data_IF_860950549877
#
_entry.id   IF_860950549877
#
_cell.length_a   1.000
_cell.length_b   1.000
_cell.length_c   1.000
_cell.angle_alpha   90.00
_cell.angle_beta   90.00
_cell.angle_gamma   90.00
#
_symmetry.space_group_name_H-M   'P 1'
#
loop_
_entity.id
_entity.type
_entity.pdbx_description
1 polymer ?
2 branched ?
3 branched ?
4 non-polymer ?
5 non-polymer ?
6 non-polymer ?
7 non-polymer ?
8 non-polymer ?
9 non-polymer ?
10 water ?
#
# COMPACT_ATOMS: atom_id res chain seq x y z
N UNK A 7 14.32 9.72 -6.44
CA UNK A 7 13.46 9.67 -5.18
C UNK A 7 14.31 9.33 -3.98
N UNK A 8 14.37 10.21 -2.99
CA UNK A 8 15.20 9.93 -1.82
C UNK A 8 14.30 9.41 -0.74
N UNK A 9 14.36 8.10 -0.54
CA UNK A 9 13.73 7.53 0.60
C UNK A 9 14.42 8.21 1.74
N UNK A 10 13.58 8.54 2.65
CA UNK A 10 14.01 9.17 3.89
C UNK A 10 14.91 8.31 4.76
N UNK A 11 15.74 8.99 5.57
CA UNK A 11 16.70 8.26 6.40
C UNK A 11 16.12 7.48 7.54
N UNK A 12 14.81 7.64 7.86
CA UNK A 12 14.13 6.80 8.89
C UNK A 12 13.36 5.66 8.28
N UNK A 13 13.43 5.51 6.96
CA UNK A 13 12.74 4.42 6.28
C UNK A 13 13.15 3.07 6.90
N UNK A 14 12.15 2.26 7.23
CA UNK A 14 12.38 0.90 7.82
C UNK A 14 12.30 0.91 9.34
N UNK A 15 12.29 2.10 9.95
CA UNK A 15 12.05 2.15 11.33
C UNK A 15 10.59 2.32 11.66
N UNK A 16 10.21 1.83 12.83
CA UNK A 16 8.84 1.96 13.35
C UNK A 16 8.85 2.60 14.68
N UNK A 17 8.20 3.74 14.76
CA UNK A 17 8.04 4.46 16.00
C UNK A 17 6.68 4.11 16.60
N UNK A 18 6.75 3.53 17.79
CA UNK A 18 5.55 3.19 18.50
C UNK A 18 5.35 4.25 19.55
N UNK A 19 4.20 4.91 19.46
CA UNK A 19 3.84 5.99 20.34
C UNK A 19 2.70 5.61 21.24
N UNK A 20 2.62 6.28 22.38
CA UNK A 20 1.56 6.07 23.31
C UNK A 20 0.79 7.37 23.68
N UNK A 21 1.18 8.49 23.06
CA UNK A 21 0.42 9.70 23.18
C UNK A 21 0.52 10.47 21.87
N UNK A 22 -0.44 11.37 21.68
CA UNK A 22 -0.48 12.28 20.52
C UNK A 22 0.86 13.06 20.45
N UNK A 23 1.38 13.19 19.23
CA UNK A 23 2.50 14.02 18.96
C UNK A 23 2.01 15.44 18.69
N UNK A 24 2.45 16.42 19.49
CA UNK A 24 2.13 17.82 19.32
C UNK A 24 3.25 18.51 18.53
N UNK A 25 2.82 19.19 17.45
CA UNK A 25 3.73 19.98 16.65
C UNK A 25 3.30 21.44 16.86
N UNK A 26 4.23 22.24 17.31
CA UNK A 26 3.97 23.62 17.72
C UNK A 26 4.03 24.58 16.55
N UNK A 27 3.37 25.74 16.73
CA UNK A 27 3.30 26.73 15.69
C UNK A 27 4.74 27.02 15.24
N UNK A 28 5.02 27.10 13.92
CA UNK A 28 6.32 27.40 13.31
C UNK A 28 7.24 26.23 13.17
N UNK A 29 6.87 25.07 13.76
CA UNK A 29 7.67 23.86 13.67
C UNK A 29 7.23 23.00 12.49
N UNK A 30 8.15 22.27 11.90
CA UNK A 30 7.87 21.22 10.95
C UNK A 30 8.37 19.87 11.51
N UNK A 31 7.43 18.96 11.73
CA UNK A 31 7.77 17.58 12.09
C UNK A 31 8.07 16.84 10.81
N UNK A 32 9.30 16.41 10.62
CA UNK A 32 9.75 15.69 9.43
C UNK A 32 10.09 14.29 9.84
N UNK A 33 9.20 13.34 9.52
CA UNK A 33 9.47 11.95 9.85
C UNK A 33 10.54 11.24 9.11
N UNK A 34 11.01 11.85 8.02
CA UNK A 34 12.02 11.21 7.19
C UNK A 34 11.70 9.79 6.82
N UNK A 35 10.39 9.51 6.63
CA UNK A 35 10.00 8.19 6.16
C UNK A 35 9.63 7.19 7.26
N UNK A 36 9.70 7.61 8.50
CA UNK A 36 9.32 6.74 9.61
C UNK A 36 7.87 6.27 9.47
N UNK A 37 7.59 5.03 9.96
CA UNK A 37 6.24 4.52 10.10
C UNK A 37 5.93 4.64 11.57
N UNK A 38 4.73 5.13 11.85
CA UNK A 38 4.21 5.32 13.19
C UNK A 38 3.09 4.35 13.49
N UNK A 39 3.15 3.75 14.69
CA UNK A 39 2.12 2.86 15.15
C UNK A 39 1.71 3.29 16.54
N UNK A 40 0.46 3.74 16.68
CA UNK A 40 -0.05 4.24 17.92
C UNK A 40 -0.64 3.11 18.76
N UNK A 41 -0.31 3.24 20.06
CA UNK A 41 -0.77 2.34 21.11
C UNK A 41 -1.66 3.03 22.15
N UNK A 42 -2.72 2.31 22.51
CA UNK A 42 -3.55 2.83 23.56
C UNK A 42 -4.32 4.11 23.23
N UNK A 43 -4.38 4.43 21.94
CA UNK A 43 -4.98 5.68 21.44
C UNK A 43 -6.17 5.50 20.58
N UNK A 44 -6.64 4.26 20.44
CA UNK A 44 -7.76 3.92 19.58
C UNK A 44 -7.48 2.68 18.77
N UNK A 45 -8.55 2.10 18.21
CA UNK A 45 -8.47 0.91 17.39
C UNK A 45 -8.67 1.14 15.90
N UNK A 46 -8.89 2.40 15.53
CA UNK A 46 -9.20 2.76 14.16
C UNK A 46 -10.62 2.41 13.73
N UNK A 47 -11.49 2.12 14.68
CA UNK A 47 -12.88 1.87 14.37
C UNK A 47 -13.62 3.19 14.14
N UNK A 48 -14.95 3.12 14.04
CA UNK A 48 -15.74 4.36 13.94
C UNK A 48 -16.08 5.02 15.27
N UNK A 49 -15.50 4.51 16.37
CA UNK A 49 -15.60 5.17 17.68
C UNK A 49 -15.16 6.61 17.63
N UNK A 50 -15.95 7.48 18.18
CA UNK A 50 -15.60 8.90 18.19
C UNK A 50 -14.69 9.34 19.32
N UNK A 51 -14.25 8.41 20.15
CA UNK A 51 -13.47 8.83 21.28
C UNK A 51 -11.96 8.52 21.20
N UNK A 52 -11.42 8.43 20.03
CA UNK A 52 -10.04 8.07 19.79
C UNK A 52 -9.16 9.32 19.82
N UNK A 53 -7.88 9.14 20.08
CA UNK A 53 -6.99 10.23 20.11
C UNK A 53 -6.39 10.47 18.69
N UNK A 54 -6.06 11.74 18.39
CA UNK A 54 -5.25 11.98 17.18
C UNK A 54 -3.81 11.46 17.32
N UNK A 55 -3.22 11.01 16.25
CA UNK A 55 -1.85 10.66 16.15
C UNK A 55 -0.93 11.90 16.28
N UNK A 56 -1.33 12.94 15.55
CA UNK A 56 -0.67 14.25 15.61
C UNK A 56 -1.68 15.37 15.86
N UNK A 57 -1.26 16.34 16.61
CA UNK A 57 -1.97 17.63 16.80
C UNK A 57 -1.05 18.67 16.20
N UNK A 58 -1.50 19.32 15.12
CA UNK A 58 -0.74 20.39 14.45
C UNK A 58 -1.38 21.71 14.90
N UNK A 59 -0.66 22.44 15.80
CA UNK A 59 -1.12 23.73 16.24
C UNK A 59 -1.13 24.68 15.02
N UNK A 60 -1.84 25.82 15.15
CA UNK A 60 -1.91 26.79 14.03
C UNK A 60 -0.49 27.11 13.65
N UNK A 61 -0.14 27.04 12.34
CA UNK A 61 1.18 27.30 11.80
C UNK A 61 2.20 26.19 11.87
N UNK A 62 1.78 25.00 12.31
CA UNK A 62 2.66 23.81 12.34
C UNK A 62 2.53 23.03 11.02
N UNK A 63 3.61 22.37 10.64
CA UNK A 63 3.63 21.53 9.46
C UNK A 63 4.08 20.10 9.77
N UNK A 64 3.72 19.18 8.91
CA UNK A 64 4.06 17.76 9.03
C UNK A 64 4.47 17.23 7.71
N UNK A 65 5.55 16.43 7.65
CA UNK A 65 5.86 15.81 6.42
C UNK A 65 6.52 14.44 6.60
N UNK A 66 6.35 13.60 5.60
CA UNK A 66 7.17 12.39 5.43
C UNK A 66 6.99 11.41 6.59
N UNK A 67 5.72 11.12 6.91
CA UNK A 67 5.42 10.02 7.77
C UNK A 67 4.46 9.03 7.14
N UNK A 68 4.60 7.79 7.56
CA UNK A 68 3.62 6.75 7.26
C UNK A 68 2.86 6.45 8.52
N UNK A 69 1.53 6.56 8.53
CA UNK A 69 0.73 6.23 9.68
C UNK A 69 0.16 4.82 9.48
N UNK A 70 0.67 3.89 10.26
CA UNK A 70 0.12 2.56 10.21
C UNK A 70 -1.20 2.39 10.91
N UNK A 71 -1.88 1.25 10.68
CA UNK A 71 -2.97 0.92 11.55
C UNK A 71 -2.44 0.73 12.97
N UNK A 72 -3.22 1.08 13.98
CA UNK A 72 -4.55 1.72 13.89
C UNK A 72 -4.43 3.22 13.67
N UNK A 73 -5.29 3.72 12.77
CA UNK A 73 -5.20 5.13 12.46
C UNK A 73 -5.80 6.08 13.44
N UNK A 74 -6.50 5.54 14.45
CA UNK A 74 -6.99 6.32 15.58
C UNK A 74 -7.81 7.50 15.02
N UNK A 75 -7.63 8.71 15.57
CA UNK A 75 -8.28 9.89 15.01
C UNK A 75 -7.38 10.74 14.19
N UNK A 76 -6.36 10.13 13.59
CA UNK A 76 -5.60 10.79 12.52
C UNK A 76 -4.89 12.07 12.91
N UNK A 77 -4.99 13.09 12.09
CA UNK A 77 -4.18 14.30 12.24
C UNK A 77 -5.16 15.46 12.49
N UNK A 78 -5.05 16.12 13.67
CA UNK A 78 -5.91 17.27 13.99
C UNK A 78 -5.13 18.56 13.66
N UNK A 79 -5.71 19.37 12.77
CA UNK A 79 -5.10 20.59 12.26
C UNK A 79 -5.83 21.81 12.78
N UNK A 80 -5.08 22.71 13.40
CA UNK A 80 -5.68 23.94 13.97
C UNK A 80 -5.52 25.16 13.07
N UNK A 81 -5.08 24.97 11.84
CA UNK A 81 -5.14 25.98 10.81
C UNK A 81 -3.75 26.42 10.37
N UNK A 82 -3.64 26.82 9.10
CA UNK A 82 -2.40 27.27 8.57
C UNK A 82 -1.28 26.19 8.63
N UNK A 83 -1.63 25.03 8.13
CA UNK A 83 -0.83 23.82 8.15
C UNK A 83 -0.56 23.27 6.79
N UNK A 84 0.65 22.77 6.58
CA UNK A 84 1.00 22.00 5.41
C UNK A 84 1.32 20.59 5.85
N UNK A 85 0.64 19.66 5.23
CA UNK A 85 0.75 18.21 5.51
C UNK A 85 1.23 17.53 4.24
N UNK A 86 2.49 17.08 4.19
CA UNK A 86 3.14 16.81 2.94
C UNK A 86 3.70 15.40 2.86
N UNK A 87 3.33 14.68 1.82
CA UNK A 87 3.79 13.30 1.71
C UNK A 87 3.52 12.39 2.95
N UNK A 88 2.32 12.54 3.51
CA UNK A 88 1.78 11.70 4.61
C UNK A 88 0.99 10.54 3.97
N UNK A 89 1.26 9.31 4.42
CA UNK A 89 0.60 8.14 3.94
C UNK A 89 -0.16 7.52 5.05
N UNK A 90 -1.49 7.44 4.91
CA UNK A 90 -2.35 6.70 5.78
C UNK A 90 -2.51 5.31 5.26
N UNK A 91 -1.83 4.32 5.82
CA UNK A 91 -1.96 2.92 5.37
C UNK A 91 -3.31 2.39 5.65
N UNK A 92 -3.96 2.89 6.67
CA UNK A 92 -5.27 2.38 7.05
C UNK A 92 -5.93 3.46 7.85
N UNK A 93 -6.74 4.26 7.22
CA UNK A 93 -7.40 5.36 7.91
C UNK A 93 -8.19 4.84 9.06
N UNK A 94 -8.12 5.54 10.19
CA UNK A 94 -8.90 5.23 11.36
C UNK A 94 -10.33 5.81 11.31
N UNK A 95 -10.73 6.50 12.37
CA UNK A 95 -12.10 7.06 12.38
C UNK A 95 -12.24 8.04 11.19
N UNK A 96 -11.21 8.90 11.06
CA UNK A 96 -11.00 9.75 9.90
C UNK A 96 -9.47 9.99 9.84
N UNK A 97 -9.03 10.51 8.71
CA UNK A 97 -7.57 10.70 8.46
C UNK A 97 -7.07 12.02 8.99
N UNK A 98 -7.80 13.09 8.74
CA UNK A 98 -7.36 14.43 9.12
C UNK A 98 -8.61 15.25 9.34
N UNK A 99 -8.58 16.08 10.38
CA UNK A 99 -9.65 16.97 10.77
C UNK A 99 -9.14 18.38 10.85
N UNK A 100 -9.88 19.31 10.23
CA UNK A 100 -9.60 20.74 10.43
C UNK A 100 -10.49 21.25 11.56
N UNK A 101 -9.82 21.58 12.67
CA UNK A 101 -10.44 21.86 13.92
C UNK A 101 -10.66 23.35 14.16
N UNK A 102 -9.92 24.21 13.51
CA UNK A 102 -9.98 25.63 13.71
C UNK A 102 -9.67 26.32 12.37
N UNK A 103 -10.03 27.60 12.29
CA UNK A 103 -9.95 28.27 10.98
C UNK A 103 -8.56 28.54 10.50
N UNK A 104 -8.36 28.36 9.22
CA UNK A 104 -7.14 28.71 8.52
C UNK A 104 -7.05 27.93 7.22
N UNK A 105 -5.93 28.01 6.57
CA UNK A 105 -5.62 27.29 5.31
C UNK A 105 -4.91 25.99 5.66
N UNK A 106 -5.42 24.90 5.13
CA UNK A 106 -4.78 23.59 5.34
C UNK A 106 -4.58 22.94 4.04
N UNK A 107 -3.34 22.51 3.77
CA UNK A 107 -2.95 21.91 2.54
C UNK A 107 -2.44 20.51 2.78
N UNK A 108 -2.99 19.52 2.06
CA UNK A 108 -2.50 18.15 2.06
C UNK A 108 -1.89 17.98 0.69
N UNK A 109 -0.58 17.74 0.60
CA UNK A 109 0.14 17.72 -0.65
C UNK A 109 0.93 16.41 -0.76
N UNK A 110 0.64 15.58 -1.74
CA UNK A 110 1.36 14.34 -1.84
C UNK A 110 0.74 13.31 -0.88
N UNK A 111 1.30 12.11 -0.89
CA UNK A 111 0.82 11.08 -0.06
C UNK A 111 -0.44 10.37 -0.55
N UNK A 112 -1.04 9.68 0.38
CA UNK A 112 -2.19 8.80 0.00
C UNK A 112 -2.91 8.31 1.20
N UNK A 113 -4.11 7.78 0.99
CA UNK A 113 -4.89 7.22 2.07
C UNK A 113 -5.62 5.98 1.54
N UNK A 114 -5.83 5.02 2.44
CA UNK A 114 -6.51 3.75 2.09
C UNK A 114 -7.46 3.40 3.23
N UNK A 115 -8.53 2.72 2.89
CA UNK A 115 -9.35 1.92 3.85
C UNK A 115 -9.99 2.86 4.89
N UNK A 116 -10.68 3.89 4.40
CA UNK A 116 -11.46 4.78 5.27
C UNK A 116 -12.91 4.29 5.28
N UNK A 117 -13.36 3.78 6.42
CA UNK A 117 -14.72 3.27 6.53
C UNK A 117 -15.73 4.36 6.28
N UNK A 118 -15.39 5.58 6.62
CA UNK A 118 -16.31 6.75 6.50
C UNK A 118 -15.51 7.84 5.85
N UNK A 119 -15.30 8.99 6.49
CA UNK A 119 -14.61 10.11 5.82
C UNK A 119 -13.09 10.01 5.94
N UNK A 120 -12.46 10.53 4.92
CA UNK A 120 -11.00 10.78 4.98
C UNK A 120 -10.77 12.11 5.73
N UNK A 121 -11.26 13.19 5.15
CA UNK A 121 -11.02 14.54 5.66
C UNK A 121 -12.31 15.11 6.24
N UNK A 122 -12.24 15.54 7.50
CA UNK A 122 -13.35 16.12 8.27
C UNK A 122 -13.12 17.60 8.49
N UNK A 123 -14.01 18.46 7.97
CA UNK A 123 -13.85 19.90 8.09
C UNK A 123 -14.84 20.44 9.08
N UNK A 124 -14.32 20.80 10.25
CA UNK A 124 -15.16 21.14 11.41
C UNK A 124 -15.05 22.64 11.77
N UNK A 125 -14.44 23.45 10.95
CA UNK A 125 -14.34 24.89 11.14
C UNK A 125 -14.27 25.52 9.75
N UNK A 126 -14.61 26.80 9.65
CA UNK A 126 -14.41 27.48 8.37
C UNK A 126 -12.95 27.45 7.98
N UNK A 127 -12.70 27.12 6.73
CA UNK A 127 -11.33 26.95 6.24
C UNK A 127 -11.21 26.96 4.76
N UNK A 128 -9.98 27.07 4.30
CA UNK A 128 -9.64 26.80 2.93
C UNK A 128 -8.83 25.50 2.93
N UNK A 129 -9.34 24.51 2.25
CA UNK A 129 -8.77 23.15 2.33
C UNK A 129 -8.36 22.67 0.97
N UNK A 130 -7.06 22.47 0.75
CA UNK A 130 -6.60 22.00 -0.48
C UNK A 130 -5.99 20.59 -0.39
N UNK A 131 -6.35 19.76 -1.34
CA UNK A 131 -5.80 18.43 -1.52
C UNK A 131 -5.17 18.36 -2.88
N UNK A 132 -3.83 18.09 -2.93
CA UNK A 132 -3.04 18.20 -4.13
C UNK A 132 -2.18 16.94 -4.31
N UNK A 133 -2.20 16.38 -5.50
CA UNK A 133 -1.32 15.25 -5.81
C UNK A 133 -1.49 14.13 -4.79
N UNK A 134 -2.73 13.67 -4.72
CA UNK A 134 -3.15 12.76 -3.66
C UNK A 134 -3.95 11.61 -4.25
N UNK A 135 -3.78 10.42 -3.69
CA UNK A 135 -4.50 9.21 -4.11
C UNK A 135 -5.22 8.60 -2.93
N UNK A 136 -6.52 8.25 -3.07
CA UNK A 136 -7.19 7.53 -2.03
C UNK A 136 -7.98 6.40 -2.58
N UNK A 137 -7.98 5.27 -1.89
CA UNK A 137 -8.65 4.07 -2.36
C UNK A 137 -9.42 3.43 -1.22
N UNK A 138 -10.64 2.99 -1.48
CA UNK A 138 -11.55 2.28 -0.56
C UNK A 138 -11.92 3.20 0.57
N UNK A 139 -12.76 4.16 0.22
CA UNK A 139 -13.15 5.19 1.14
C UNK A 139 -14.64 5.40 1.16
N UNK A 140 -15.20 5.96 2.22
CA UNK A 140 -16.62 6.37 2.22
C UNK A 140 -16.83 7.67 1.48
N UNK A 141 -16.09 8.67 1.99
CA UNK A 141 -16.06 10.00 1.42
C UNK A 141 -14.68 10.58 1.49
N UNK A 142 -14.25 11.37 0.52
CA UNK A 142 -12.99 12.08 0.69
C UNK A 142 -13.09 13.25 1.64
N UNK A 143 -14.14 14.05 1.51
CA UNK A 143 -14.26 15.24 2.34
C UNK A 143 -15.68 15.34 2.92
N UNK A 144 -15.81 15.59 4.23
CA UNK A 144 -17.10 15.84 4.84
C UNK A 144 -16.99 17.11 5.66
N UNK A 145 -17.74 18.14 5.28
CA UNK A 145 -17.96 19.24 6.22
C UNK A 145 -18.84 18.74 7.34
N UNK A 146 -18.52 19.08 8.58
CA UNK A 146 -19.28 18.52 9.67
C UNK A 146 -20.79 18.68 9.42
N UNK A 147 -21.54 17.63 9.64
CA UNK A 147 -22.94 17.56 9.36
C UNK A 147 -23.73 18.68 9.98
N UNK A 148 -24.64 19.22 9.15
CA UNK A 148 -25.60 20.23 9.62
C UNK A 148 -24.97 21.53 10.00
N UNK A 149 -23.73 21.76 9.62
CA UNK A 149 -23.15 23.05 9.83
C UNK A 149 -23.23 23.89 8.53
N UNK A 150 -23.31 25.17 8.74
CA UNK A 150 -23.54 26.11 7.63
C UNK A 150 -22.47 27.25 7.53
N UNK A 151 -21.37 27.12 8.24
CA UNK A 151 -20.21 27.96 7.96
C UNK A 151 -19.67 27.60 6.59
N UNK A 152 -18.75 28.46 6.15
CA UNK A 152 -18.21 28.32 4.79
C UNK A 152 -16.86 27.59 4.83
N UNK A 153 -16.77 26.55 4.01
CA UNK A 153 -15.48 26.00 3.63
C UNK A 153 -15.34 26.16 2.13
N UNK A 154 -14.07 26.28 1.69
CA UNK A 154 -13.74 26.23 0.26
C UNK A 154 -12.72 25.11 0.09
N UNK A 155 -13.09 24.11 -0.71
CA UNK A 155 -12.26 22.94 -0.95
C UNK A 155 -11.72 22.95 -2.32
N UNK A 156 -10.42 22.66 -2.46
CA UNK A 156 -9.80 22.51 -3.75
C UNK A 156 -9.24 21.09 -3.87
N UNK A 157 -9.60 20.39 -4.92
CA UNK A 157 -9.08 19.06 -5.25
C UNK A 157 -8.31 19.18 -6.54
N UNK A 158 -6.97 19.03 -6.49
CA UNK A 158 -6.10 19.31 -7.62
C UNK A 158 -5.18 18.10 -7.84
N UNK A 159 -5.30 17.41 -8.96
CA UNK A 159 -4.44 16.24 -9.22
C UNK A 159 -4.72 15.19 -8.17
N UNK A 160 -5.99 14.80 -8.04
CA UNK A 160 -6.49 13.85 -7.08
C UNK A 160 -7.10 12.66 -7.83
N UNK A 161 -6.73 11.46 -7.36
CA UNK A 161 -7.21 10.21 -7.94
C UNK A 161 -7.86 9.39 -6.87
N UNK A 162 -9.09 8.99 -7.11
CA UNK A 162 -9.88 8.28 -6.16
C UNK A 162 -10.42 6.97 -6.74
N UNK A 163 -10.44 5.91 -5.95
CA UNK A 163 -10.85 4.63 -6.50
C UNK A 163 -11.63 3.94 -5.42
N UNK A 164 -12.93 3.60 -5.71
CA UNK A 164 -13.85 2.88 -4.81
C UNK A 164 -14.34 3.75 -3.68
N UNK A 165 -15.25 4.64 -4.03
CA UNK A 165 -15.81 5.66 -3.12
C UNK A 165 -17.24 5.27 -2.83
N UNK A 166 -17.54 4.92 -1.61
CA UNK A 166 -18.80 4.26 -1.34
C UNK A 166 -19.96 5.20 -1.28
N UNK A 167 -19.70 6.37 -0.73
CA UNK A 167 -20.72 7.37 -0.50
C UNK A 167 -20.64 8.49 -1.52
N UNK A 168 -19.60 9.31 -1.44
CA UNK A 168 -19.40 10.36 -2.39
C UNK A 168 -18.05 10.97 -2.25
N UNK A 169 -17.61 11.74 -3.21
CA UNK A 169 -16.32 12.45 -3.09
C UNK A 169 -16.35 13.46 -1.95
N UNK A 170 -17.36 14.32 -1.94
CA UNK A 170 -17.48 15.31 -0.90
C UNK A 170 -18.92 15.55 -0.57
N UNK A 171 -19.13 15.95 0.70
CA UNK A 171 -20.48 16.20 1.23
C UNK A 171 -20.43 17.34 2.20
N UNK A 172 -21.39 18.25 2.05
CA UNK A 172 -21.54 19.42 2.88
C UNK A 172 -23.04 19.69 3.01
N UNK A 173 -23.45 20.22 4.14
CA UNK A 173 -24.78 20.73 4.38
C UNK A 173 -24.85 22.23 4.39
N UNK A 174 -23.81 22.88 3.82
CA UNK A 174 -23.75 24.34 3.89
C UNK A 174 -23.99 24.94 2.47
N UNK A 175 -25.02 25.76 2.28
CA UNK A 175 -25.18 26.39 0.96
C UNK A 175 -24.07 27.34 0.55
N UNK A 176 -23.31 27.85 1.47
CA UNK A 176 -22.26 28.82 1.14
C UNK A 176 -20.94 28.20 0.89
N UNK A 177 -20.79 26.92 1.19
CA UNK A 177 -19.51 26.26 0.90
C UNK A 177 -19.32 26.02 -0.58
N UNK A 178 -18.06 25.85 -1.01
CA UNK A 178 -17.76 25.63 -2.44
C UNK A 178 -16.68 24.58 -2.58
N UNK A 179 -16.73 23.83 -3.66
CA UNK A 179 -15.70 22.87 -4.00
C UNK A 179 -15.29 23.17 -5.41
N UNK A 180 -13.96 23.21 -5.60
CA UNK A 180 -13.32 23.49 -6.86
C UNK A 180 -12.40 22.32 -7.22
N UNK A 181 -12.42 21.83 -8.43
CA UNK A 181 -11.54 20.73 -8.77
C UNK A 181 -10.87 20.95 -10.14
N UNK A 182 -9.71 20.26 -10.28
CA UNK A 182 -8.86 20.43 -11.41
C UNK A 182 -8.04 19.12 -11.49
N UNK A 183 -8.23 18.41 -12.57
CA UNK A 183 -7.53 17.06 -12.78
C UNK A 183 -7.93 16.11 -11.66
N UNK A 184 -9.27 15.89 -11.56
CA UNK A 184 -9.85 14.92 -10.64
C UNK A 184 -10.28 13.69 -11.37
N UNK A 185 -9.71 12.55 -10.97
CA UNK A 185 -10.05 11.29 -11.57
C UNK A 185 -10.71 10.40 -10.58
N UNK A 186 -11.89 9.86 -10.88
CA UNK A 186 -12.71 9.08 -9.92
C UNK A 186 -13.16 7.79 -10.59
N UNK A 187 -12.71 6.68 -10.05
CA UNK A 187 -13.15 5.37 -10.44
C UNK A 187 -14.07 4.71 -9.41
N UNK A 188 -15.33 4.36 -9.81
CA UNK A 188 -16.30 3.58 -8.99
C UNK A 188 -16.87 4.38 -7.84
N UNK A 189 -17.64 5.38 -8.22
CA UNK A 189 -18.39 6.23 -7.34
C UNK A 189 -19.72 6.61 -8.04
N UNK A 190 -20.84 6.31 -7.40
CA UNK A 190 -22.15 6.56 -7.99
C UNK A 190 -22.50 8.05 -7.94
N UNK A 191 -22.12 8.76 -6.89
CA UNK A 191 -22.44 10.18 -6.76
C UNK A 191 -21.23 10.96 -6.31
N UNK A 192 -20.79 11.90 -7.12
CA UNK A 192 -19.62 12.70 -6.82
C UNK A 192 -19.84 13.64 -5.66
N UNK A 193 -20.83 14.49 -5.69
CA UNK A 193 -20.94 15.56 -4.73
C UNK A 193 -22.33 15.65 -4.13
N UNK A 194 -22.36 15.67 -2.82
CA UNK A 194 -23.63 15.82 -2.04
C UNK A 194 -23.59 17.15 -1.32
N UNK A 195 -23.98 18.20 -2.03
CA UNK A 195 -24.08 19.56 -1.49
C UNK A 195 -25.50 20.00 -1.71
N UNK A 196 -25.94 21.07 -1.00
CA UNK A 196 -27.35 21.57 -1.18
C UNK A 196 -27.67 21.79 -2.65
N UNK A 197 -26.79 22.47 -3.37
CA UNK A 197 -26.94 22.68 -4.80
C UNK A 197 -25.67 22.17 -5.51
N UNK A 198 -25.85 21.65 -6.74
CA UNK A 198 -24.71 21.30 -7.60
C UNK A 198 -23.95 22.50 -8.10
N UNK A 199 -24.59 23.67 -8.12
CA UNK A 199 -23.90 24.89 -8.54
C UNK A 199 -22.86 25.33 -7.57
N UNK A 200 -22.71 24.70 -6.40
CA UNK A 200 -21.62 24.97 -5.45
C UNK A 200 -20.31 24.32 -5.87
N UNK A 201 -20.36 23.48 -6.89
CA UNK A 201 -19.20 22.72 -7.38
C UNK A 201 -18.73 23.29 -8.69
N UNK A 202 -17.41 23.55 -8.79
CA UNK A 202 -16.81 24.19 -9.94
C UNK A 202 -15.58 23.45 -10.40
N UNK A 203 -15.26 23.54 -11.67
CA UNK A 203 -13.95 23.21 -12.20
C UNK A 203 -13.10 24.47 -12.31
N UNK A 204 -11.79 24.31 -12.37
CA UNK A 204 -10.91 25.38 -12.72
C UNK A 204 -9.76 24.91 -13.51
N UNK B 9 5.77 -37.05 -4.20
CA UNK B 9 6.14 -35.64 -4.51
C UNK B 9 7.28 -35.16 -3.60
N UNK B 10 7.19 -35.49 -2.31
CA UNK B 10 8.33 -35.56 -1.40
C UNK B 10 8.06 -36.46 -0.15
N UNK B 11 9.09 -36.77 0.65
CA UNK B 11 8.90 -37.69 1.76
C UNK B 11 7.93 -37.14 2.82
N UNK B 12 7.82 -35.78 2.88
CA UNK B 12 6.93 -35.15 3.84
C UNK B 12 5.51 -34.81 3.33
N UNK B 13 5.22 -35.26 2.12
CA UNK B 13 3.90 -35.04 1.57
C UNK B 13 2.84 -35.72 2.50
N UNK B 14 1.78 -35.00 2.81
CA UNK B 14 0.75 -35.49 3.71
C UNK B 14 0.94 -34.95 5.12
N UNK B 15 2.15 -34.45 5.43
CA UNK B 15 2.38 -33.76 6.69
C UNK B 15 2.12 -32.26 6.69
N UNK B 16 1.74 -31.72 7.85
CA UNK B 16 1.47 -30.32 8.04
C UNK B 16 2.26 -29.87 9.23
N UNK B 17 2.98 -28.76 9.08
CA UNK B 17 3.70 -28.12 10.16
C UNK B 17 2.89 -26.89 10.49
N UNK B 18 2.38 -26.82 11.73
CA UNK B 18 1.68 -25.66 12.25
C UNK B 18 2.68 -24.84 13.04
N UNK B 19 2.82 -23.55 12.67
CA UNK B 19 3.79 -22.65 13.28
C UNK B 19 3.07 -21.48 13.91
N UNK B 20 3.70 -20.90 14.95
CA UNK B 20 3.21 -19.68 15.58
C UNK B 20 4.23 -18.53 15.50
N UNK B 21 5.36 -18.73 14.82
CA UNK B 21 6.23 -17.59 14.53
C UNK B 21 6.93 -17.89 13.22
N UNK B 22 7.49 -16.87 12.65
CA UNK B 22 8.24 -16.93 11.40
C UNK B 22 9.35 -18.02 11.49
N UNK B 23 9.49 -18.84 10.44
CA UNK B 23 10.58 -19.78 10.32
C UNK B 23 11.76 -18.97 9.78
N UNK B 24 12.84 -18.92 10.57
CA UNK B 24 14.05 -18.29 10.15
C UNK B 24 15.00 -19.29 9.49
N UNK B 25 15.38 -19.03 8.23
CA UNK B 25 16.32 -19.88 7.54
C UNK B 25 17.63 -19.10 7.54
N UNK B 26 18.61 -19.63 8.29
CA UNK B 26 19.82 -18.91 8.46
C UNK B 26 20.69 -18.82 7.22
N UNK B 27 21.46 -17.74 7.27
CA UNK B 27 22.45 -17.49 6.33
C UNK B 27 23.05 -18.83 6.03
N UNK B 28 22.92 -19.22 4.78
CA UNK B 28 23.64 -20.39 4.28
C UNK B 28 22.98 -21.73 4.59
N UNK B 29 21.73 -21.73 5.05
CA UNK B 29 20.93 -22.95 5.19
C UNK B 29 19.92 -23.06 4.04
N UNK B 30 19.77 -24.27 3.49
CA UNK B 30 18.60 -24.62 2.70
C UNK B 30 17.58 -25.32 3.56
N UNK B 31 16.38 -24.76 3.59
CA UNK B 31 15.24 -25.38 4.19
C UNK B 31 14.52 -26.21 3.14
N UNK B 32 14.55 -27.54 3.29
CA UNK B 32 13.88 -28.43 2.34
C UNK B 32 12.69 -29.03 3.02
N UNK B 33 11.49 -28.59 2.67
CA UNK B 33 10.30 -29.15 3.28
C UNK B 33 9.91 -30.55 2.84
N UNK B 34 10.51 -31.04 1.72
CA UNK B 34 10.17 -32.35 1.18
C UNK B 34 8.65 -32.51 1.04
N UNK B 35 7.97 -31.41 0.69
CA UNK B 35 6.56 -31.50 0.42
C UNK B 35 5.63 -31.18 1.56
N UNK B 36 6.22 -30.80 2.69
CA UNK B 36 5.40 -30.42 3.86
C UNK B 36 4.53 -29.16 3.54
N UNK B 37 3.37 -29.14 4.13
CA UNK B 37 2.51 -27.96 4.13
C UNK B 37 2.65 -27.16 5.41
N UNK B 38 2.77 -25.82 5.29
CA UNK B 38 2.93 -24.96 6.44
C UNK B 38 1.59 -24.24 6.65
N UNK B 39 1.22 -24.19 7.93
CA UNK B 39 0.08 -23.45 8.37
C UNK B 39 0.56 -22.55 9.49
N UNK B 40 0.29 -21.25 9.30
CA UNK B 40 0.64 -20.26 10.30
C UNK B 40 -0.54 -19.86 11.13
N UNK B 41 -0.29 -19.77 12.45
CA UNK B 41 -1.28 -19.34 13.41
C UNK B 41 -0.81 -18.13 14.15
N UNK B 42 -1.69 -17.15 14.29
CA UNK B 42 -1.37 -15.97 15.08
C UNK B 42 -0.41 -15.05 14.38
N UNK B 43 -0.25 -15.15 13.07
CA UNK B 43 0.76 -14.41 12.35
C UNK B 43 0.14 -13.49 11.24
N UNK B 44 -1.19 -13.51 11.17
CA UNK B 44 -1.93 -12.78 10.14
C UNK B 44 -3.08 -13.57 9.60
N UNK B 45 -3.92 -12.90 8.85
CA UNK B 45 -5.09 -13.47 8.26
C UNK B 45 -5.01 -13.54 6.74
N UNK B 46 -3.90 -13.12 6.14
CA UNK B 46 -3.78 -13.05 4.67
C UNK B 46 -4.55 -11.97 4.00
N UNK B 47 -5.01 -10.99 4.78
CA UNK B 47 -5.70 -9.81 4.21
C UNK B 47 -4.62 -8.88 3.68
N UNK B 48 -5.09 -7.66 3.28
CA UNK B 48 -4.17 -6.64 2.81
C UNK B 48 -3.57 -5.79 3.91
N UNK B 49 -3.67 -6.23 5.19
CA UNK B 49 -2.99 -5.58 6.31
C UNK B 49 -1.49 -5.61 6.11
N UNK B 50 -0.89 -4.46 6.33
CA UNK B 50 0.56 -4.38 6.20
C UNK B 50 1.35 -4.83 7.42
N UNK B 51 0.70 -5.36 8.44
CA UNK B 51 1.42 -5.64 9.68
C UNK B 51 1.45 -7.12 10.07
N UNK B 52 1.35 -7.98 9.07
CA UNK B 52 1.44 -9.42 9.24
C UNK B 52 2.87 -9.88 9.24
N UNK B 53 3.09 -11.05 9.83
CA UNK B 53 4.43 -11.66 9.87
C UNK B 53 4.67 -12.47 8.62
N UNK B 54 5.92 -12.50 8.16
CA UNK B 54 6.24 -13.48 7.15
C UNK B 54 6.20 -14.92 7.67
N UNK B 55 5.85 -15.86 6.80
CA UNK B 55 5.88 -17.29 7.09
C UNK B 55 7.34 -17.74 7.23
N UNK B 56 8.22 -17.26 6.32
CA UNK B 56 9.61 -17.55 6.30
C UNK B 56 10.40 -16.27 6.19
N UNK B 57 11.57 -16.21 6.84
CA UNK B 57 12.62 -15.20 6.62
C UNK B 57 13.82 -15.98 6.11
N UNK B 58 14.25 -15.60 4.90
CA UNK B 58 15.46 -16.20 4.29
C UNK B 58 16.57 -15.19 4.46
N UNK B 59 17.53 -15.45 5.38
CA UNK B 59 18.69 -14.59 5.47
C UNK B 59 19.54 -14.60 4.18
N UNK B 60 20.47 -13.67 4.04
CA UNK B 60 21.28 -13.63 2.84
C UNK B 60 21.90 -15.00 2.64
N UNK B 61 21.76 -15.51 1.41
CA UNK B 61 22.29 -16.80 1.04
C UNK B 61 21.49 -18.02 1.33
N UNK B 62 20.41 -17.85 2.09
CA UNK B 62 19.51 -18.99 2.40
C UNK B 62 18.62 -19.35 1.24
N UNK B 63 18.23 -20.61 1.22
CA UNK B 63 17.36 -21.14 0.22
C UNK B 63 16.13 -21.85 0.87
N UNK B 64 15.08 -21.98 0.11
CA UNK B 64 13.87 -22.63 0.51
C UNK B 64 13.42 -23.50 -0.62
N UNK B 65 13.02 -24.73 -0.34
CA UNK B 65 12.51 -25.57 -1.38
C UNK B 65 11.39 -26.51 -0.86
N UNK B 66 10.52 -26.88 -1.80
CA UNK B 66 9.59 -28.00 -1.61
C UNK B 66 8.68 -27.82 -0.38
N UNK B 67 8.09 -26.63 -0.29
CA UNK B 67 6.99 -26.42 0.70
C UNK B 67 5.71 -25.96 0.03
N UNK B 68 4.61 -26.27 0.70
CA UNK B 68 3.32 -25.72 0.34
C UNK B 68 2.94 -24.76 1.43
N UNK B 69 2.62 -23.53 1.07
CA UNK B 69 2.21 -22.53 2.04
C UNK B 69 0.68 -22.47 2.04
N UNK B 70 0.05 -22.98 3.09
CA UNK B 70 -1.42 -22.95 3.19
C UNK B 70 -1.88 -21.56 3.53
N UNK B 71 -3.18 -21.35 3.35
CA UNK B 71 -3.80 -20.18 3.94
C UNK B 71 -3.74 -20.30 5.46
N UNK B 72 -3.57 -19.19 6.18
CA UNK B 72 -3.36 -17.84 5.69
C UNK B 72 -1.96 -17.55 5.29
N UNK B 73 -1.84 -16.85 4.17
CA UNK B 73 -0.52 -16.59 3.62
C UNK B 73 0.32 -15.55 4.33
N UNK B 74 -0.32 -14.78 5.21
CA UNK B 74 0.36 -13.79 6.07
C UNK B 74 1.19 -12.86 5.20
N UNK B 75 2.43 -12.59 5.56
CA UNK B 75 3.30 -11.79 4.70
C UNK B 75 4.33 -12.64 3.95
N UNK B 76 4.00 -13.90 3.68
CA UNK B 76 4.76 -14.70 2.74
C UNK B 76 6.20 -14.91 3.12
N UNK B 77 7.07 -14.82 2.13
CA UNK B 77 8.50 -15.17 2.27
C UNK B 77 9.33 -13.91 2.12
N UNK B 78 10.05 -13.52 3.19
CA UNK B 78 10.93 -12.37 3.13
C UNK B 78 12.31 -12.81 2.81
N UNK B 79 12.86 -12.26 1.72
CA UNK B 79 14.19 -12.65 1.21
C UNK B 79 15.18 -11.50 1.37
N UNK B 80 16.29 -11.80 2.02
CA UNK B 80 17.33 -10.80 2.23
C UNK B 80 18.46 -10.84 1.23
N UNK B 81 18.34 -11.60 0.19
CA UNK B 81 19.23 -11.55 -0.94
C UNK B 81 20.02 -12.83 -1.13
N UNK B 82 20.32 -13.12 -2.40
CA UNK B 82 21.11 -14.30 -2.75
C UNK B 82 20.37 -15.56 -2.27
N UNK B 83 19.11 -15.67 -2.68
CA UNK B 83 18.20 -16.74 -2.27
C UNK B 83 17.65 -17.48 -3.48
N UNK B 84 17.47 -18.78 -3.35
CA UNK B 84 16.70 -19.55 -4.29
C UNK B 84 15.51 -20.11 -3.56
N UNK B 85 14.36 -19.91 -4.20
CA UNK B 85 13.05 -20.36 -3.71
C UNK B 85 12.49 -21.31 -4.75
N UNK B 86 12.55 -22.63 -4.48
CA UNK B 86 12.34 -23.65 -5.52
C UNK B 86 11.17 -24.51 -5.14
N UNK B 87 10.28 -24.69 -6.10
CA UNK B 87 9.13 -25.53 -5.91
C UNK B 87 8.39 -25.19 -4.63
N UNK B 88 8.04 -23.90 -4.51
CA UNK B 88 7.14 -23.44 -3.44
C UNK B 88 5.77 -23.14 -4.02
N UNK B 89 4.74 -23.62 -3.35
CA UNK B 89 3.36 -23.47 -3.77
C UNK B 89 2.67 -22.59 -2.76
N UNK B 90 2.20 -21.43 -3.19
CA UNK B 90 1.31 -20.62 -2.41
C UNK B 90 -0.14 -20.97 -2.74
N UNK B 91 -0.80 -21.69 -1.85
CA UNK B 91 -2.21 -22.06 -2.11
C UNK B 91 -3.11 -20.86 -2.08
N UNK B 92 -2.73 -19.85 -1.32
CA UNK B 92 -3.53 -18.66 -1.17
C UNK B 92 -2.63 -17.52 -0.71
N UNK B 93 -2.21 -16.73 -1.66
CA UNK B 93 -1.29 -15.67 -1.31
C UNK B 93 -1.93 -14.72 -0.25
N UNK B 94 -1.13 -14.30 0.72
CA UNK B 94 -1.61 -13.39 1.72
C UNK B 94 -1.44 -11.94 1.25
N UNK B 95 -0.80 -11.10 2.09
CA UNK B 95 -0.68 -9.70 1.68
C UNK B 95 0.16 -9.61 0.40
N UNK B 96 1.29 -10.35 0.34
CA UNK B 96 2.05 -10.58 -0.80
C UNK B 96 2.63 -11.99 -0.59
N UNK B 97 3.20 -12.55 -1.65
CA UNK B 97 3.77 -13.90 -1.63
C UNK B 97 5.23 -13.94 -1.19
N UNK B 98 6.03 -13.02 -1.74
CA UNK B 98 7.43 -12.95 -1.44
C UNK B 98 7.89 -11.54 -1.66
N UNK B 99 8.75 -11.12 -0.75
CA UNK B 99 9.37 -9.77 -0.72
C UNK B 99 10.85 -9.85 -0.72
N UNK B 100 11.43 -9.04 -1.61
CA UNK B 100 12.89 -8.83 -1.59
C UNK B 100 13.17 -7.62 -0.72
N UNK B 101 13.79 -7.90 0.43
CA UNK B 101 13.92 -6.92 1.52
C UNK B 101 15.30 -6.29 1.52
N UNK B 102 16.30 -6.90 0.87
CA UNK B 102 17.66 -6.41 0.87
C UNK B 102 18.32 -6.87 -0.46
N UNK B 103 19.48 -6.29 -0.79
CA UNK B 103 20.08 -6.42 -2.06
C UNK B 103 20.60 -7.84 -2.33
N UNK B 104 20.58 -8.22 -3.59
CA UNK B 104 21.15 -9.50 -4.01
C UNK B 104 20.31 -10.09 -5.14
N UNK B 105 20.58 -11.34 -5.50
CA UNK B 105 19.86 -12.08 -6.50
C UNK B 105 18.85 -12.94 -5.81
N UNK B 106 17.63 -12.93 -6.33
CA UNK B 106 16.61 -13.83 -5.82
C UNK B 106 15.95 -14.49 -6.97
N UNK B 107 15.92 -15.81 -6.91
CA UNK B 107 15.32 -16.64 -7.92
C UNK B 107 14.17 -17.52 -7.42
N UNK B 108 12.99 -17.42 -8.04
CA UNK B 108 11.82 -18.26 -7.74
C UNK B 108 11.76 -19.20 -8.93
N UNK B 109 11.90 -20.50 -8.66
CA UNK B 109 12.04 -21.52 -9.66
C UNK B 109 10.96 -22.57 -9.41
N UNK B 110 10.13 -22.86 -10.37
CA UNK B 110 9.09 -23.83 -10.12
C UNK B 110 8.02 -23.30 -9.14
N UNK B 111 7.04 -24.14 -8.90
CA UNK B 111 5.94 -23.81 -8.02
C UNK B 111 4.88 -22.96 -8.66
N UNK B 112 4.06 -22.31 -7.80
CA UNK B 112 2.88 -21.60 -8.29
C UNK B 112 2.32 -20.75 -7.17
N UNK B 113 1.46 -19.82 -7.59
CA UNK B 113 0.76 -19.00 -6.61
C UNK B 113 -0.63 -18.71 -7.10
N UNK B 114 -1.59 -18.60 -6.18
CA UNK B 114 -2.95 -18.28 -6.54
C UNK B 114 -3.56 -17.32 -5.54
N UNK B 115 -4.54 -16.55 -6.01
CA UNK B 115 -5.40 -15.75 -5.16
C UNK B 115 -4.64 -14.66 -4.42
N UNK B 116 -3.92 -13.86 -5.19
CA UNK B 116 -3.28 -12.68 -4.66
C UNK B 116 -4.09 -11.45 -4.91
N UNK B 117 -4.63 -10.86 -3.82
CA UNK B 117 -5.46 -9.70 -3.97
C UNK B 117 -4.72 -8.51 -4.57
N UNK B 118 -3.42 -8.43 -4.35
CA UNK B 118 -2.59 -7.31 -4.82
C UNK B 118 -1.38 -7.92 -5.47
N UNK B 119 -0.19 -7.65 -4.93
CA UNK B 119 1.02 -8.15 -5.57
C UNK B 119 1.36 -9.56 -5.14
N UNK B 120 1.98 -10.32 -6.03
CA UNK B 120 2.63 -11.54 -5.69
C UNK B 120 4.02 -11.26 -5.15
N UNK B 121 4.89 -10.64 -5.95
CA UNK B 121 6.25 -10.35 -5.59
C UNK B 121 6.48 -8.86 -5.41
N UNK B 122 6.98 -8.49 -4.25
CA UNK B 122 7.26 -7.11 -3.85
C UNK B 122 8.80 -6.94 -3.83
N UNK B 123 9.30 -6.01 -4.62
CA UNK B 123 10.76 -5.75 -4.71
C UNK B 123 11.06 -4.43 -4.04
N UNK B 124 11.67 -4.55 -2.87
CA UNK B 124 11.84 -3.38 -1.99
C UNK B 124 13.28 -2.98 -1.81
N UNK B 125 14.17 -3.60 -2.55
CA UNK B 125 15.58 -3.22 -2.59
C UNK B 125 16.13 -3.47 -3.96
N UNK B 126 17.23 -2.84 -4.33
CA UNK B 126 17.89 -3.16 -5.62
C UNK B 126 18.24 -4.64 -5.68
N UNK B 127 17.90 -5.27 -6.78
CA UNK B 127 18.06 -6.69 -6.92
C UNK B 127 17.97 -7.14 -8.34
N UNK B 128 18.43 -8.38 -8.56
CA UNK B 128 18.09 -9.13 -9.77
C UNK B 128 17.08 -10.15 -9.29
N UNK B 129 15.93 -10.18 -9.94
CA UNK B 129 14.80 -11.01 -9.53
C UNK B 129 14.39 -11.84 -10.71
N UNK B 130 14.51 -13.17 -10.56
CA UNK B 130 14.13 -14.08 -11.60
C UNK B 130 12.94 -14.92 -11.16
N UNK B 131 12.04 -15.07 -12.11
CA UNK B 131 10.87 -15.99 -11.92
C UNK B 131 10.93 -16.95 -13.09
N UNK B 132 11.08 -18.26 -12.81
CA UNK B 132 11.35 -19.26 -13.79
C UNK B 132 10.47 -20.48 -13.62
N UNK B 133 9.78 -20.85 -14.70
CA UNK B 133 8.97 -22.07 -14.69
C UNK B 133 7.89 -21.99 -13.58
N UNK B 134 7.04 -20.97 -13.70
CA UNK B 134 6.11 -20.57 -12.63
C UNK B 134 4.78 -20.28 -13.21
N UNK B 135 3.69 -20.62 -12.51
CA UNK B 135 2.33 -20.33 -12.91
C UNK B 135 1.62 -19.60 -11.76
N UNK B 136 0.88 -18.54 -12.13
CA UNK B 136 0.02 -17.83 -11.12
C UNK B 136 -1.30 -17.54 -11.70
N UNK B 137 -2.31 -17.66 -10.84
CA UNK B 137 -3.70 -17.52 -11.25
C UNK B 137 -4.43 -16.63 -10.23
N UNK B 138 -5.21 -15.66 -10.73
CA UNK B 138 -6.05 -14.77 -9.95
C UNK B 138 -5.21 -13.87 -9.05
N UNK B 139 -4.53 -12.92 -9.70
CA UNK B 139 -3.55 -12.04 -9.03
C UNK B 139 -3.82 -10.59 -9.43
N UNK B 140 -3.38 -9.68 -8.58
CA UNK B 140 -3.37 -8.24 -8.96
C UNK B 140 -2.25 -7.88 -9.86
N UNK B 141 -1.05 -8.12 -9.36
CA UNK B 141 0.16 -7.91 -10.14
C UNK B 141 1.12 -9.04 -9.83
N UNK B 142 1.93 -9.44 -10.82
CA UNK B 142 2.98 -10.42 -10.50
C UNK B 142 4.16 -9.79 -9.77
N UNK B 143 4.64 -8.63 -10.25
CA UNK B 143 5.79 -7.98 -9.67
C UNK B 143 5.49 -6.50 -9.47
N UNK B 144 5.79 -6.00 -8.28
CA UNK B 144 5.71 -4.57 -8.00
C UNK B 144 7.01 -4.13 -7.38
N UNK B 145 7.79 -3.27 -8.06
CA UNK B 145 8.84 -2.59 -7.38
C UNK B 145 8.16 -1.58 -6.42
N UNK B 146 8.71 -1.46 -5.20
CA UNK B 146 8.03 -0.65 -4.21
C UNK B 146 7.74 0.76 -4.77
N UNK B 147 6.54 1.20 -4.55
CA UNK B 147 6.07 2.44 -5.11
C UNK B 147 6.96 3.64 -4.91
N UNK B 148 7.10 4.39 -6.00
CA UNK B 148 7.85 5.62 -6.02
C UNK B 148 9.33 5.46 -5.89
N UNK B 149 9.89 4.26 -5.66
CA UNK B 149 11.29 4.10 -5.57
C UNK B 149 11.91 4.16 -6.98
N UNK B 150 13.16 4.64 -7.02
CA UNK B 150 13.85 4.85 -8.28
C UNK B 150 15.18 4.12 -8.36
N UNK B 151 15.48 3.27 -7.37
CA UNK B 151 16.63 2.38 -7.56
C UNK B 151 16.34 1.40 -8.68
N UNK B 152 17.39 0.70 -9.09
CA UNK B 152 17.32 -0.25 -10.17
C UNK B 152 17.06 -1.69 -9.70
N UNK B 153 16.03 -2.31 -10.24
CA UNK B 153 15.90 -3.77 -10.26
C UNK B 153 15.97 -4.25 -11.69
N UNK B 154 16.39 -5.52 -11.81
CA UNK B 154 16.37 -6.23 -13.09
C UNK B 154 15.51 -7.47 -12.83
N UNK B 155 14.45 -7.57 -13.62
CA UNK B 155 13.49 -8.67 -13.46
C UNK B 155 13.62 -9.55 -14.73
N UNK B 156 13.68 -10.85 -14.51
CA UNK B 156 13.57 -11.85 -15.58
C UNK B 156 12.32 -12.69 -15.34
N UNK B 157 11.44 -12.78 -16.36
CA UNK B 157 10.32 -13.68 -16.36
C UNK B 157 10.54 -14.72 -17.47
N UNK B 158 10.78 -15.96 -17.09
CA UNK B 158 11.18 -17.01 -17.99
C UNK B 158 10.29 -18.22 -17.80
N UNK B 159 9.59 -18.60 -18.84
CA UNK B 159 8.67 -19.74 -18.71
C UNK B 159 7.62 -19.51 -17.56
N UNK B 160 6.91 -18.39 -17.70
CA UNK B 160 5.89 -17.95 -16.76
C UNK B 160 4.59 -17.87 -17.44
N UNK B 161 3.55 -18.49 -16.85
CA UNK B 161 2.19 -18.48 -17.35
C UNK B 161 1.26 -17.91 -16.30
N UNK B 162 0.52 -16.89 -16.70
CA UNK B 162 -0.36 -16.15 -15.77
C UNK B 162 -1.78 -16.16 -16.25
N UNK B 163 -2.74 -16.48 -15.36
CA UNK B 163 -4.14 -16.43 -15.70
C UNK B 163 -4.89 -15.53 -14.79
N UNK B 164 -5.55 -14.51 -15.35
CA UNK B 164 -6.46 -13.57 -14.63
C UNK B 164 -5.61 -12.60 -13.80
N UNK B 165 -5.12 -11.52 -14.46
CA UNK B 165 -4.24 -10.55 -13.86
C UNK B 165 -5.02 -9.25 -13.86
N UNK B 166 -5.39 -8.79 -12.66
CA UNK B 166 -6.37 -7.72 -12.52
C UNK B 166 -5.81 -6.32 -12.67
N UNK B 167 -4.53 -6.11 -12.40
CA UNK B 167 -3.89 -4.81 -12.51
C UNK B 167 -2.85 -4.74 -13.66
N UNK B 168 -1.76 -5.52 -13.56
CA UNK B 168 -0.79 -5.62 -14.65
C UNK B 168 0.20 -6.72 -14.25
N UNK B 169 0.97 -7.17 -15.22
CA UNK B 169 2.00 -8.14 -14.88
C UNK B 169 3.03 -7.56 -13.94
N UNK B 170 3.59 -6.42 -14.33
CA UNK B 170 4.65 -5.82 -13.56
C UNK B 170 4.63 -4.30 -13.65
N UNK B 171 4.98 -3.67 -12.51
CA UNK B 171 4.93 -2.24 -12.40
C UNK B 171 6.14 -1.77 -11.61
N UNK B 172 6.68 -0.68 -12.10
CA UNK B 172 7.78 0.02 -11.44
C UNK B 172 7.67 1.52 -11.73
N UNK B 173 8.05 2.30 -10.74
CA UNK B 173 8.16 3.76 -10.92
C UNK B 173 9.55 4.19 -11.19
N UNK B 174 10.51 3.25 -11.32
CA UNK B 174 11.89 3.60 -11.54
C UNK B 174 12.14 3.66 -13.06
N UNK B 175 12.82 4.75 -13.49
CA UNK B 175 13.12 4.88 -14.92
C UNK B 175 14.37 4.07 -15.29
N UNK B 176 15.06 3.41 -14.35
CA UNK B 176 16.29 2.64 -14.64
C UNK B 176 16.10 1.17 -14.51
N UNK B 177 14.98 0.74 -13.91
CA UNK B 177 14.72 -0.71 -13.81
C UNK B 177 14.49 -1.35 -15.17
N UNK B 178 14.63 -2.67 -15.22
CA UNK B 178 14.57 -3.44 -16.44
C UNK B 178 13.69 -4.65 -16.23
N UNK B 179 12.93 -5.04 -17.26
CA UNK B 179 12.20 -6.31 -17.23
C UNK B 179 12.52 -7.02 -18.53
N UNK B 180 12.94 -8.27 -18.44
CA UNK B 180 13.31 -9.16 -19.52
C UNK B 180 12.36 -10.36 -19.46
N UNK B 181 11.80 -10.70 -20.61
CA UNK B 181 10.92 -11.85 -20.62
C UNK B 181 11.19 -12.81 -21.75
N UNK B 182 10.90 -14.09 -21.53
CA UNK B 182 11.11 -15.19 -22.43
C UNK B 182 10.07 -16.28 -22.12
N UNK B 183 9.15 -16.48 -23.05
CA UNK B 183 8.06 -17.42 -22.84
C UNK B 183 7.19 -17.01 -21.59
N UNK B 184 6.64 -15.81 -21.74
CA UNK B 184 5.70 -15.23 -20.81
C UNK B 184 4.34 -15.28 -21.48
N UNK B 185 3.39 -16.07 -20.93
CA UNK B 185 2.09 -16.27 -21.50
C UNK B 185 1.04 -15.76 -20.55
N UNK B 186 0.26 -14.82 -21.02
CA UNK B 186 -0.64 -14.09 -20.14
C UNK B 186 -2.05 -14.10 -20.60
N UNK B 187 -2.97 -14.68 -19.79
CA UNK B 187 -4.36 -14.80 -20.13
C UNK B 187 -5.19 -13.88 -19.26
N UNK B 188 -6.10 -13.16 -19.89
CA UNK B 188 -7.04 -12.28 -19.18
C UNK B 188 -6.32 -11.19 -18.39
N UNK B 189 -5.72 -10.27 -19.13
CA UNK B 189 -4.95 -9.16 -18.59
C UNK B 189 -5.09 -7.98 -19.57
N UNK B 190 -5.52 -6.84 -19.09
CA UNK B 190 -5.65 -5.64 -19.97
C UNK B 190 -4.30 -5.03 -20.30
N UNK B 191 -3.46 -4.84 -19.28
CA UNK B 191 -2.19 -4.16 -19.39
C UNK B 191 -1.10 -5.04 -18.87
N UNK B 192 -0.08 -5.16 -19.67
CA UNK B 192 1.05 -5.97 -19.31
C UNK B 192 2.03 -5.27 -18.36
N UNK B 193 2.62 -4.17 -18.77
CA UNK B 193 3.71 -3.57 -18.04
C UNK B 193 3.41 -2.13 -17.81
N UNK B 194 3.64 -1.64 -16.60
CA UNK B 194 3.52 -0.24 -16.21
C UNK B 194 4.87 0.24 -15.70
N UNK B 195 5.75 0.59 -16.63
CA UNK B 195 7.05 1.20 -16.32
C UNK B 195 7.07 2.55 -16.93
N UNK B 196 8.01 3.44 -16.51
CA UNK B 196 8.05 4.79 -17.05
C UNK B 196 8.21 4.81 -18.58
N UNK B 197 9.03 3.91 -19.13
CA UNK B 197 9.14 3.78 -20.58
C UNK B 197 9.11 2.29 -20.97
N UNK B 198 8.53 2.05 -22.10
CA UNK B 198 8.51 0.71 -22.65
C UNK B 198 9.89 0.32 -23.19
N UNK B 199 10.82 1.28 -23.30
CA UNK B 199 12.22 0.91 -23.59
C UNK B 199 12.88 0.10 -22.49
N UNK B 200 12.24 0.07 -21.30
CA UNK B 200 12.72 -0.74 -20.17
C UNK B 200 12.30 -2.19 -20.19
N UNK B 201 11.52 -2.54 -21.17
CA UNK B 201 11.02 -3.91 -21.31
C UNK B 201 11.66 -4.56 -22.51
N UNK B 202 12.16 -5.76 -22.32
CA UNK B 202 13.03 -6.44 -23.32
C UNK B 202 12.60 -7.91 -23.48
N UNK B 203 12.57 -8.42 -24.66
CA UNK B 203 12.43 -9.84 -24.91
C UNK B 203 13.78 -10.46 -25.04
N UNK B 204 13.89 -11.74 -24.74
CA UNK B 204 15.10 -12.54 -24.96
C UNK B 204 14.78 -13.99 -25.29
#
# INVERSE_FOLDING_TARGET
>A
MAHHHHHHVGTNTGGVLVITDTIIVKSGQTYDGKGIKIIAQGMGDGSQSENQKPIFKLEKGANLKNVIIGAPGCDGIHCYGDNVVENVVWEDVGEDALTVKSEGVVEVIGGSAKEAADAVFALNAPCTFKVKNFTATNIGKLVRQNGNTTFKVVIYLEDVTLNNVKSCVAKSDSPVSELWYHNLNVNNCKTLFEFPSQSQIHQY
>B
MAHHHHHHVGTNTGGVLVITDTIIVKSGQTYDGKGIKIIAQGMGDGSQSENQKPIFKLEKGANLKNVIIGAPGCDGIHCYGDNVVENVVWEDVGEDALTVKSEGVVEVIGGSAKEAADAVFALNAPCTFKVKNFTATNIGKLVRQNGNTTFKVVIYLEDVTLNNVKSCVAKSDSPVSELWYHNLNVNNCKTLFEFPSQSQIHQY
#
